data_IF_982159749609
#
_entry.id   IF_982159749609
#
_cell.length_a   1.000
_cell.length_b   1.000
_cell.length_c   1.000
_cell.angle_alpha   90.00
_cell.angle_beta   90.00
_cell.angle_gamma   90.00
#
_symmetry.space_group_name_H-M   'P 1'
#
loop_
_entity.id
_entity.type
_entity.pdbx_description
1 polymer ?
#
# COMPACT_ATOMS: atom_id res chain seq x y z
N UNK A 1 -48.25 33.14 -9.40
CA UNK A 1 -46.21 33.07 -9.08
C UNK A 1 -46.06 31.91 -8.51
N UNK A 2 -45.08 31.27 -9.46
CA UNK A 2 -43.59 30.65 -9.36
C UNK A 2 -43.55 29.46 -8.04
N UNK A 3 -43.70 28.53 -8.33
CA UNK A 3 -42.73 27.41 -8.79
C UNK A 3 -41.04 27.81 -8.29
N UNK A 4 -40.97 27.77 -6.87
CA UNK A 4 -39.82 27.92 -6.67
C UNK A 4 -39.60 27.02 -5.21
N UNK A 5 -40.08 26.35 -4.44
CA UNK A 5 -39.91 25.41 -3.69
C UNK A 5 -39.95 24.01 -4.67
N UNK A 6 -39.51 24.04 -5.67
CA UNK A 6 -39.28 22.44 -6.15
C UNK A 6 -37.52 22.36 -7.13
N UNK A 7 -37.07 23.70 -6.48
CA UNK A 7 -35.50 23.56 -7.54
C UNK A 7 -34.54 23.31 -6.50
N UNK A 8 -35.10 23.16 -4.73
CA UNK A 8 -33.88 22.69 -3.87
C UNK A 8 -33.75 21.62 -3.27
N UNK A 9 -34.15 20.43 -3.82
CA UNK A 9 -33.34 19.62 -3.20
C UNK A 9 -32.82 18.88 -4.11
N UNK A 10 -31.87 19.48 -4.22
CA UNK A 10 -30.53 18.92 -5.07
C UNK A 10 -30.30 17.80 -4.66
N UNK A 11 -31.08 16.98 -5.42
CA UNK A 11 -30.61 15.52 -5.83
C UNK A 11 -28.87 15.27 -6.27
N UNK A 12 -28.27 15.46 -5.17
CA UNK A 12 -27.06 14.39 -4.80
C UNK A 12 -27.33 12.97 -5.66
N UNK A 13 -28.12 12.83 -6.43
CA UNK A 13 -27.88 11.49 -6.91
C UNK A 13 -26.42 10.88 -6.54
N UNK A 14 -26.32 10.62 -5.49
CA UNK A 14 -24.98 9.93 -5.14
C UNK A 14 -25.41 8.27 -6.13
N UNK A 15 -24.31 8.63 -7.10
CA UNK A 15 -24.31 7.85 -8.25
C UNK A 15 -23.08 6.69 -7.10
N UNK A 16 -24.48 5.51 -7.16
CA UNK A 16 -23.91 4.17 -6.15
C UNK A 16 -22.61 3.83 -6.55
N UNK A 17 -22.78 3.55 -8.30
CA UNK A 17 -21.38 2.92 -8.66
C UNK A 17 -20.01 3.79 -8.39
N UNK A 18 -20.11 5.27 -8.26
CA UNK A 18 -18.63 5.83 -7.98
C UNK A 18 -18.07 5.77 -6.60
N UNK A 19 -19.18 5.57 -5.10
CA UNK A 19 -18.60 5.03 -3.62
C UNK A 19 -18.56 3.31 -4.17
N UNK A 20 -19.13 2.53 -4.93
CA UNK A 20 -18.98 1.01 -5.24
C UNK A 20 -17.30 0.66 -6.03
N UNK A 21 -16.85 1.61 -7.03
CA UNK A 21 -16.00 1.28 -7.54
C UNK A 21 -14.72 1.69 -6.82
N UNK A 22 -14.75 2.52 -5.57
CA UNK A 22 -13.42 2.65 -4.83
C UNK A 22 -13.60 1.55 -3.47
N UNK A 23 -14.66 1.39 -3.21
CA UNK A 23 -14.96 0.19 -2.07
C UNK A 23 -14.31 -1.00 -2.48
N UNK A 24 -14.62 -1.79 -3.77
CA UNK A 24 -14.30 -2.63 -4.67
C UNK A 24 -12.35 -2.78 -4.96
N UNK A 25 -12.05 -1.57 -4.74
CA UNK A 25 -10.43 -1.07 -5.11
C UNK A 25 -9.87 -1.37 -3.61
N UNK A 26 -10.29 -0.84 -2.84
CA UNK A 26 -9.88 -1.10 -1.00
C UNK A 26 -9.87 -2.55 -0.71
N UNK A 27 -11.02 -3.32 -1.33
CA UNK A 27 -11.31 -4.84 -0.18
C UNK A 27 -10.09 -5.52 -1.04
N UNK A 28 -9.88 -5.53 -2.65
CA UNK A 28 -8.95 -6.20 -3.55
C UNK A 28 -7.33 -5.68 -2.61
N UNK A 29 -7.34 -4.68 -2.08
CA UNK A 29 -5.87 -4.00 -1.76
C UNK A 29 -5.79 -5.08 -0.25
N UNK A 30 -6.79 -5.05 0.50
CA UNK A 30 -7.02 -5.67 1.48
C UNK A 30 -6.18 -7.34 1.91
N UNK A 31 -6.98 -7.68 0.79
CA UNK A 31 -6.63 -9.24 0.49
C UNK A 31 -5.10 -9.66 0.40
N UNK A 32 -4.97 -8.49 -0.75
CA UNK A 32 -3.24 -8.80 -1.37
C UNK A 32 -2.57 -8.45 0.12
N UNK A 33 -2.60 -7.44 1.00
CA UNK A 33 -1.88 -7.49 1.62
C UNK A 33 -2.14 -8.40 2.84
N UNK A 34 -3.13 -8.94 3.28
CA UNK A 34 -3.34 -10.18 3.56
C UNK A 34 -2.51 -10.93 3.06
N UNK A 35 -2.15 -11.64 2.03
CA UNK A 35 -1.57 -12.31 1.59
C UNK A 35 0.00 -12.10 1.53
N UNK A 36 0.34 -10.68 1.30
CA UNK A 36 1.93 -10.39 2.16
C UNK A 36 2.23 -10.63 3.61
N UNK A 37 1.15 -10.43 4.29
CA UNK A 37 1.56 -10.76 5.93
C UNK A 37 1.36 -12.07 6.12
N UNK A 38 1.04 -12.90 4.93
CA UNK A 38 1.14 -14.33 5.52
C UNK A 38 2.50 -14.66 5.75
N UNK A 39 3.04 -15.47 6.58
CA UNK A 39 4.16 -15.61 8.12
C UNK A 39 5.48 -16.01 6.55
N UNK A 40 5.26 -16.64 5.78
CA UNK A 40 5.78 -17.60 3.93
C UNK A 40 6.25 -16.58 3.29
N UNK A 41 5.35 -15.41 2.64
CA UNK A 41 5.13 -14.45 2.08
C UNK A 41 6.51 -13.35 2.50
N UNK A 42 5.87 -12.90 3.95
CA UNK A 42 6.37 -11.74 4.42
C UNK A 42 8.15 -12.36 4.77
N UNK A 43 8.58 -13.61 5.19
CA UNK A 43 10.05 -13.99 5.50
C UNK A 43 10.86 -14.40 4.09
N UNK A 44 10.04 -14.85 2.69
CA UNK A 44 11.13 -14.68 1.65
C UNK A 44 10.89 -12.90 1.48
N UNK A 45 10.06 -11.93 1.43
CA UNK A 45 10.66 -10.83 0.99
C UNK A 45 10.82 -10.30 2.00
N UNK A 46 11.55 -10.52 3.31
CA UNK A 46 12.14 -9.70 4.55
C UNK A 46 13.77 -10.39 4.22
N UNK A 47 13.86 -11.57 3.98
CA UNK A 47 15.27 -12.16 3.95
C UNK A 47 15.78 -11.83 2.47
N UNK A 48 14.98 -11.48 1.42
CA UNK A 48 15.02 -11.03 0.19
C UNK A 48 15.76 -9.33 0.34
N UNK A 49 15.18 -8.59 0.98
CA UNK A 49 15.70 -7.11 1.31
C UNK A 49 16.90 -7.03 2.70
N UNK A 50 16.67 -7.90 3.38
CA UNK A 50 17.91 -8.18 4.24
C UNK A 50 19.39 -8.52 3.14
N UNK A 51 19.43 -9.80 2.26
CA UNK A 51 20.17 -10.06 1.77
C UNK A 51 20.35 -9.04 0.83
N UNK A 52 19.70 -8.27 0.06
CA UNK A 52 20.05 -7.51 -1.07
C UNK A 52 20.56 -6.25 -0.40
N UNK A 53 20.17 -5.76 1.12
CA UNK A 53 21.24 -4.51 1.61
C UNK A 53 22.03 -5.12 2.02
N UNK A 54 22.60 -6.50 2.40
CA UNK A 54 23.99 -7.23 2.81
C UNK A 54 24.90 -6.87 1.95
N UNK A 55 24.51 -7.77 0.60
CA UNK A 55 25.12 -7.65 -0.71
C UNK A 55 25.60 -6.08 -0.81
N UNK A 56 24.92 -5.24 -0.90
CA UNK A 56 24.81 -3.84 -1.21
C UNK A 56 26.09 -3.26 -0.05
N UNK A 57 25.37 -3.36 0.98
CA UNK A 57 27.12 -2.90 1.67
C UNK A 57 28.30 -3.42 1.26
N UNK A 58 28.03 -5.01 1.31
CA UNK A 58 29.06 -5.90 1.18
C UNK A 58 30.08 -5.01 -0.39
N UNK A 59 29.38 -5.06 -1.08
CA UNK A 59 29.76 -4.37 -2.25
C UNK A 59 30.51 -3.11 -2.53
N UNK A 60 30.22 -2.26 -1.43
CA UNK A 60 30.52 -0.63 -1.12
C UNK A 60 31.38 -0.68 0.03
N UNK A 61 31.14 -1.40 0.85
CA UNK A 61 32.51 -1.73 1.78
C UNK A 61 32.56 -3.11 1.56
N UNK A 62 33.54 -3.62 0.88
CA UNK A 62 34.08 -5.50 0.71
C UNK A 62 34.79 -5.14 2.13
N UNK A 63 35.63 -4.83 3.09
CA UNK A 63 36.32 -4.29 3.83
C UNK A 63 35.87 -4.13 5.49
N UNK A 64 34.89 -4.38 5.38
CA UNK A 64 33.69 -3.83 6.34
C UNK A 64 34.09 -4.98 7.72
N UNK A 65 34.99 -5.48 7.27
CA UNK A 65 35.48 -6.60 8.36
C UNK A 65 36.44 -6.12 9.63
N UNK A 66 36.98 -4.58 9.51
CA UNK A 66 37.51 -4.64 10.61
C UNK A 66 36.75 -3.25 10.65
N UNK A 67 36.63 -2.82 11.92
CA UNK A 67 36.35 -1.80 12.19
C UNK A 67 37.70 -1.44 13.21
N UNK A 68 38.10 -0.11 12.35
CA UNK A 68 38.97 0.40 13.02
C UNK A 68 38.99 0.39 14.62
N UNK A 69 39.80 -0.29 15.48
CA UNK A 69 40.14 -0.41 16.80
C UNK A 69 41.04 1.11 16.57
N UNK A 70 40.19 1.94 17.20
CA UNK A 70 41.39 2.99 17.80
C UNK A 70 41.26 2.92 19.34
#
# INVERSE_FOLDING_TARGET
MQTLEQKRSGSSRQNPSAMQMTAERNSQLGYFLQYLSLAPVLAVVTVSVAFSTWAIINYFFPDLLFFPLN
#
